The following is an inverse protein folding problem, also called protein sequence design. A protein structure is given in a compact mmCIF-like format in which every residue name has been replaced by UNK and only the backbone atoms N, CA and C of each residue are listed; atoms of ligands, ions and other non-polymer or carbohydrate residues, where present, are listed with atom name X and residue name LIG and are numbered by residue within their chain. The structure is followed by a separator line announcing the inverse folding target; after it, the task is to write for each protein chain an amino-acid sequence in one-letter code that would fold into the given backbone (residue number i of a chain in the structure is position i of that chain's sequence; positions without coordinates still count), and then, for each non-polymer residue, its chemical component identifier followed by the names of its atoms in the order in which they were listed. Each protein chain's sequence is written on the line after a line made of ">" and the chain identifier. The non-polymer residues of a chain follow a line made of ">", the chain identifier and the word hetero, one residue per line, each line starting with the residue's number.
data_IF_005270901148
#
_entry.id   IF_005270901148
#
_cell.length_a   1.000
_cell.length_b   1.000
_cell.length_c   1.000
_cell.angle_alpha   90.00
_cell.angle_beta   90.00
_cell.angle_gamma   90.00
#
_symmetry.space_group_name_H-M   'P 1'
#
loop_
_entity.id
_entity.type
_entity.pdbx_description
1 polymer ?
#
# COMPACT_ATOMS: atom_id res chain seq x y z
N UNK A 1 -15.71 39.14 -63.59
CA UNK A 1 -14.91 38.66 -64.41
C UNK A 1 -14.74 37.05 -63.32
N UNK A 2 -15.52 36.16 -63.62
CA UNK A 2 -15.90 34.92 -64.60
C UNK A 2 -14.26 34.16 -64.12
N UNK A 3 -14.72 33.21 -63.48
CA UNK A 3 -14.56 31.41 -63.21
C UNK A 3 -14.97 31.51 -62.38
N UNK A 4 -16.13 30.80 -62.23
CA UNK A 4 -16.42 29.34 -61.00
C UNK A 4 -17.79 28.44 -61.26
N UNK A 5 -17.55 27.16 -61.65
CA UNK A 5 -18.06 26.33 -61.16
C UNK A 5 -17.52 25.63 -62.93
N UNK A 6 -16.91 24.50 -61.64
CA UNK A 6 -17.16 23.14 -63.10
C UNK A 6 -15.99 22.15 -61.72
N UNK A 7 -16.68 21.42 -60.81
CA UNK A 7 -16.10 21.08 -59.45
C UNK A 7 -17.50 20.07 -58.77
N UNK A 8 -18.68 19.94 -59.36
CA UNK A 8 -19.82 19.14 -58.38
C UNK A 8 -20.12 18.66 -58.81
N UNK A 9 -19.79 18.00 -59.60
CA UNK A 9 -20.62 16.52 -60.72
C UNK A 9 -20.04 14.74 -60.13
N UNK A 10 -18.71 15.08 -59.71
CA UNK A 10 -17.77 13.12 -59.57
C UNK A 10 -18.03 13.18 -57.96
N UNK A 11 -19.11 12.71 -57.11
CA UNK A 11 -18.87 11.72 -56.22
C UNK A 11 -20.06 11.01 -55.61
N UNK A 12 -20.82 11.00 -56.21
CA UNK A 12 -22.05 9.96 -55.42
C UNK A 12 -22.10 8.50 -56.48
N UNK A 13 -21.32 8.00 -57.37
CA UNK A 13 -21.22 6.74 -57.86
C UNK A 13 -20.36 5.85 -57.13
N UNK A 14 -19.17 6.33 -56.70
CA UNK A 14 -17.79 5.89 -55.91
C UNK A 14 -18.03 5.59 -54.18
N UNK A 15 -18.81 6.01 -53.74
CA UNK A 15 -19.76 5.58 -52.66
C UNK A 15 -20.60 4.66 -52.13
N UNK A 16 -20.80 3.35 -53.43
CA UNK A 16 -21.57 2.82 -53.12
C UNK A 16 -21.32 1.39 -52.95
N UNK A 17 -19.66 1.04 -53.43
CA UNK A 17 -19.13 0.10 -53.61
C UNK A 17 -17.89 -0.47 -52.57
N UNK A 18 -17.61 0.41 -51.37
CA UNK A 18 -17.00 0.35 -50.27
C UNK A 18 -17.54 0.18 -49.01
N UNK A 19 -19.07 -0.14 -48.69
CA UNK A 19 -19.50 -0.67 -47.53
C UNK A 19 -20.53 -1.39 -47.67
N UNK A 20 -19.69 -2.95 -48.56
CA UNK A 20 -19.77 -4.44 -48.63
C UNK A 20 -18.56 -5.31 -48.23
N UNK A 21 -17.65 -4.61 -47.74
CA UNK A 21 -16.20 -5.31 -47.87
C UNK A 21 -15.53 -5.20 -45.91
N UNK A 22 -16.48 -5.74 -44.84
CA UNK A 22 -15.92 -5.44 -43.49
C UNK A 22 -17.14 -6.49 -42.91
N UNK A 23 -17.24 -7.83 -43.16
CA UNK A 23 -17.84 -8.26 -42.07
C UNK A 23 -17.71 -10.09 -42.85
N UNK A 24 -15.75 -10.52 -42.50
CA UNK A 24 -15.51 -11.43 -41.46
C UNK A 24 -13.84 -10.93 -41.41
N UNK A 25 -13.63 -10.85 -40.20
CA UNK A 25 -12.79 -11.58 -39.38
C UNK A 25 -13.12 -11.53 -38.37
N UNK A 26 -14.37 -12.99 -37.67
CA UNK A 26 -13.85 -13.52 -36.66
C UNK A 26 -12.69 -14.31 -36.79
N UNK A 27 -11.33 -13.86 -36.65
CA UNK A 27 -10.39 -14.89 -36.18
C UNK A 27 -10.31 -15.97 -35.16
N UNK A 28 -10.26 -16.80 -34.83
CA UNK A 28 -10.44 -17.61 -33.93
C UNK A 28 -8.84 -18.08 -33.78
N UNK A 29 -8.72 -16.77 -32.65
CA UNK A 29 -6.88 -17.32 -32.19
C UNK A 29 -7.01 -18.96 -31.53
N UNK A 30 -6.70 -20.08 -32.68
CA UNK A 30 -6.39 -20.78 -31.37
C UNK A 30 -4.86 -20.86 -31.53
N UNK A 31 -4.99 -21.36 -29.95
CA UNK A 31 -4.02 -21.08 -28.59
C UNK A 31 -2.96 -22.16 -29.12
N UNK A 32 -1.82 -22.01 -30.41
CA UNK A 32 -1.06 -22.94 -30.16
C UNK A 32 -0.43 -23.21 -28.73
N UNK A 33 -0.47 -24.18 -28.12
CA UNK A 33 0.34 -24.68 -26.74
C UNK A 33 1.64 -24.99 -27.26
N UNK A 34 2.77 -23.84 -27.04
CA UNK A 34 3.94 -24.10 -26.98
C UNK A 34 4.07 -24.77 -25.58
N UNK A 35 5.31 -25.95 -25.34
CA UNK A 35 5.60 -26.36 -23.98
C UNK A 35 6.30 -25.65 -23.52
N UNK A 36 5.90 -25.37 -21.75
CA UNK A 36 6.63 -24.89 -20.53
C UNK A 36 8.10 -24.22 -20.78
N UNK A 37 7.78 -22.73 -20.69
CA UNK A 37 9.16 -22.30 -19.90
C UNK A 37 7.88 -21.81 -18.87
N UNK A 38 8.21 -22.57 -17.41
CA UNK A 38 7.48 -22.51 -15.81
C UNK A 38 8.60 -21.11 -15.68
N UNK A 39 8.43 -19.88 -16.26
CA UNK A 39 8.44 -19.01 -15.51
C UNK A 39 8.02 -18.89 -14.22
N UNK A 40 8.44 -19.68 -13.27
CA UNK A 40 7.68 -19.35 -11.86
C UNK A 40 7.99 -17.68 -11.61
N UNK A 41 6.16 -17.73 -12.26
CA UNK A 41 5.48 -16.05 -11.28
C UNK A 41 5.44 -16.55 -9.78
N UNK A 42 6.26 -15.59 -8.89
CA UNK A 42 6.44 -15.52 -8.03
C UNK A 42 5.13 -14.52 -7.66
N UNK A 43 3.89 -15.18 -7.59
CA UNK A 43 3.05 -14.42 -7.17
C UNK A 43 2.82 -13.68 -5.81
N UNK A 44 3.51 -12.92 -5.92
CA UNK A 44 3.54 -11.85 -4.84
C UNK A 44 2.53 -11.54 -4.43
N UNK A 45 2.16 -12.15 -3.41
CA UNK A 45 0.54 -12.12 -2.56
C UNK A 45 0.74 -10.76 -1.98
N UNK A 46 0.49 -10.08 -2.87
CA UNK A 46 1.05 -8.54 -2.36
C UNK A 46 -0.79 -8.05 -1.48
N UNK A 47 0.02 -8.05 -0.02
CA UNK A 47 -1.43 -8.25 0.49
C UNK A 47 -1.60 -6.25 1.22
N UNK A 48 -2.94 -6.35 1.17
CA UNK A 48 -2.96 -4.68 1.49
C UNK A 48 -4.31 -4.53 2.59
N UNK A 49 -3.58 -3.25 3.35
CA UNK A 49 -5.01 -3.27 4.42
C UNK A 49 -4.68 -1.82 5.00
N UNK A 50 -6.06 -1.35 5.26
CA UNK A 50 -6.67 0.47 5.22
C UNK A 50 -6.98 0.53 6.50
N UNK A 51 -7.32 1.34 7.09
CA UNK A 51 -7.80 1.49 8.52
C UNK A 51 -7.25 2.53 9.24
N UNK A 52 -7.55 2.46 10.60
CA UNK A 52 -6.71 3.99 11.68
C UNK A 52 -6.44 2.83 12.31
N UNK A 53 -5.12 3.43 12.72
CA UNK A 53 -4.16 3.47 13.91
C UNK A 53 -4.38 4.25 14.97
N UNK A 54 -4.07 4.10 16.24
CA UNK A 54 -3.48 4.79 17.61
C UNK A 54 -2.23 4.28 18.11
N UNK A 55 -1.04 4.93 17.71
CA UNK A 55 0.09 4.39 18.82
C UNK A 55 0.11 5.29 20.38
N UNK A 56 0.13 4.84 21.35
CA UNK A 56 0.49 5.78 22.80
C UNK A 56 1.51 4.81 22.99
N UNK A 57 2.40 5.72 23.44
CA UNK A 57 3.80 5.30 24.22
C UNK A 57 4.03 6.52 25.59
N UNK A 58 3.77 5.31 26.80
CA UNK A 58 4.26 6.27 27.83
C UNK A 58 5.66 7.21 28.24
N UNK A 59 5.13 7.76 29.54
CA UNK A 59 6.24 8.21 29.36
C UNK A 59 7.54 7.78 30.18
N UNK A 60 8.88 7.79 29.11
CA UNK A 60 10.26 6.93 30.07
C UNK A 60 10.75 7.49 31.24
N UNK A 61 10.04 8.66 31.87
CA UNK A 61 10.70 9.56 32.75
C UNK A 61 9.79 10.40 33.11
N UNK A 62 9.61 10.91 34.42
CA UNK A 62 8.89 12.40 34.94
C UNK A 62 9.11 13.99 34.34
N UNK A 63 10.62 13.41 33.39
CA UNK A 63 11.03 14.97 32.54
C UNK A 63 10.34 14.64 30.76
N UNK A 64 9.72 13.23 30.99
CA UNK A 64 9.98 12.97 29.11
C UNK A 64 8.13 12.57 29.27
N UNK A 65 7.55 13.72 28.32
CA UNK A 65 5.95 13.58 27.66
C UNK A 65 6.02 12.87 27.14
N UNK A 66 4.73 11.43 27.63
CA UNK A 66 3.81 10.90 27.10
C UNK A 66 3.48 11.15 25.47
N UNK A 67 4.08 10.16 24.44
CA UNK A 67 3.29 10.59 23.30
C UNK A 67 2.45 10.20 22.74
N UNK A 68 1.22 10.22 21.92
CA UNK A 68 0.13 9.95 21.34
C UNK A 68 0.31 10.28 19.72
N UNK A 69 -0.52 9.10 18.91
CA UNK A 69 0.01 9.51 17.37
C UNK A 69 -1.46 8.74 17.10
N UNK A 70 -1.87 8.95 15.77
CA UNK A 70 -3.32 8.26 15.32
C UNK A 70 -4.09 9.23 14.08
N UNK A 71 -3.60 8.48 13.10
CA UNK A 71 -3.97 8.13 11.68
C UNK A 71 -4.71 7.78 11.02
N UNK A 72 -5.28 7.45 9.78
CA UNK A 72 -5.71 7.14 9.01
C UNK A 72 -4.16 6.27 8.21
N UNK A 73 -4.31 5.07 8.02
CA UNK A 73 -3.36 4.28 7.34
C UNK A 73 -4.26 3.51 6.10
N UNK A 74 -3.12 3.73 5.38
CA UNK A 74 -2.96 2.59 3.85
C UNK A 74 -1.51 1.60 3.88
N UNK A 75 -1.26 0.32 4.50
CA UNK A 75 -0.35 -0.51 3.87
C UNK A 75 -0.24 -1.31 3.17
N UNK A 76 0.79 -1.44 2.28
CA UNK A 76 0.66 -2.77 0.96
C UNK A 76 2.18 -3.56 1.39
N UNK A 77 2.69 -4.77 0.89
CA UNK A 77 3.48 -5.48 0.58
C UNK A 77 3.65 -6.72 1.62
N UNK A 78 4.37 -6.70 2.17
CA UNK A 78 4.72 -7.51 3.42
C UNK A 78 6.12 -7.22 4.28
N UNK A 79 6.46 -7.72 5.22
CA UNK A 79 7.16 -7.64 6.20
C UNK A 79 8.85 -6.63 5.88
N UNK A 80 9.07 -7.31 4.63
CA UNK A 80 10.33 -7.12 4.19
C UNK A 80 10.56 -6.10 3.15
N UNK A 81 9.17 -5.97 2.58
CA UNK A 81 9.16 -4.86 1.66
C UNK A 81 7.84 -3.86 1.49
N UNK A 82 7.46 -3.07 1.43
CA UNK A 82 6.33 -2.46 1.09
C UNK A 82 6.32 -0.72 1.23
N UNK A 83 4.90 -0.08 1.86
CA UNK A 83 4.37 1.43 1.40
C UNK A 83 3.25 1.23 2.57
N UNK A 84 3.83 1.93 3.27
CA UNK A 84 2.75 2.72 4.37
C UNK A 84 2.18 4.39 4.11
N UNK A 85 1.18 4.87 3.92
CA UNK A 85 0.44 5.55 3.80
C UNK A 85 0.10 6.63 5.31
N UNK A 86 0.33 7.28 5.65
CA UNK A 86 -0.06 7.44 6.57
C UNK A 86 -1.23 9.11 6.68
N UNK A 87 -2.51 8.88 7.14
CA UNK A 87 -3.35 10.11 6.14
C UNK A 87 -4.13 10.69 7.52
N UNK A 88 -3.72 11.84 7.54
CA UNK A 88 -4.05 12.53 8.93
C UNK A 88 -6.07 12.64 8.78
N UNK A 89 -6.56 12.71 9.76
CA UNK A 89 -8.28 12.74 10.24
C UNK A 89 -8.80 13.77 9.25
N UNK A 90 -8.22 14.52 8.87
CA UNK A 90 -8.89 15.55 7.73
C UNK A 90 -8.39 14.98 6.46
N UNK A 91 -7.57 14.10 6.02
CA UNK A 91 -7.79 13.53 4.43
C UNK A 91 -6.21 13.91 4.00
N UNK A 92 -5.23 14.41 4.88
CA UNK A 92 -4.14 15.15 4.33
C UNK A 92 -3.31 13.86 5.03
N UNK A 93 -2.01 13.77 3.96
CA UNK A 93 -1.00 12.88 3.49
C UNK A 93 -0.02 13.37 5.09
N UNK A 94 0.29 12.58 5.88
CA UNK A 94 1.21 12.65 6.57
C UNK A 94 2.44 12.35 6.15
N UNK A 95 2.68 11.45 5.57
CA UNK A 95 4.00 10.96 5.53
C UNK A 95 3.83 9.54 4.31
N UNK A 96 4.82 8.96 3.79
CA UNK A 96 4.50 7.59 2.80
C UNK A 96 6.20 6.93 3.62
N UNK A 97 6.26 5.72 4.25
CA UNK A 97 7.18 5.44 4.67
C UNK A 97 7.41 4.05 3.22
N UNK A 98 8.49 3.72 2.71
CA UNK A 98 9.23 2.79 1.74
C UNK A 98 10.45 2.23 2.35
N UNK A 99 10.29 1.04 2.19
CA UNK A 99 11.06 0.00 2.89
C UNK A 99 11.50 -1.28 2.07
N UNK A 100 12.60 -1.66 2.27
CA UNK A 100 13.05 -2.93 0.88
C UNK A 100 13.86 -3.83 2.34
N UNK A 101 14.53 -4.86 2.73
CA UNK A 101 15.57 -5.46 3.37
C UNK A 101 16.81 -4.59 3.64
N UNK A 102 17.15 -3.64 2.72
CA UNK A 102 18.18 -2.74 2.80
C UNK A 102 18.25 -1.51 3.41
N UNK A 103 17.02 -0.98 3.39
CA UNK A 103 16.84 0.32 3.96
C UNK A 103 15.17 0.94 4.00
N UNK A 104 14.79 1.47 5.15
CA UNK A 104 13.62 2.35 5.34
C UNK A 104 13.91 3.97 4.52
N UNK A 105 12.99 4.37 4.07
CA UNK A 105 12.57 6.10 2.95
C UNK A 105 11.50 6.25 3.54
N UNK A 106 11.63 7.25 4.91
CA UNK A 106 10.03 8.12 5.15
C UNK A 106 10.46 9.68 4.53
N UNK A 107 9.06 9.59 3.30
CA UNK A 107 8.89 10.94 3.02
C UNK A 107 7.31 11.88 3.60
N UNK A 108 7.59 12.95 4.30
CA UNK A 108 6.77 13.86 4.81
C UNK A 108 6.29 15.08 3.89
N UNK A 109 6.64 14.77 2.40
CA UNK A 109 5.45 15.23 1.43
C UNK A 109 6.77 16.73 1.76
N UNK A 110 7.25 17.22 2.91
CA UNK A 110 8.41 18.40 2.32
C UNK A 110 9.73 18.33 1.23
N UNK A 111 9.80 17.96 0.37
CA UNK A 111 10.83 17.56 -0.30
C UNK A 111 12.14 16.90 0.32
N UNK A 112 12.06 16.27 1.73
CA UNK A 112 13.27 16.22 2.38
C UNK A 112 12.82 14.29 2.22
N UNK A 113 13.70 13.48 1.79
CA UNK A 113 13.57 11.84 2.43
C UNK A 113 14.86 11.65 3.32
N UNK A 114 13.74 11.05 4.46
CA UNK A 114 14.96 10.70 5.14
C UNK A 114 14.80 8.89 5.41
N UNK A 115 15.90 8.40 5.85
CA UNK A 115 16.36 7.32 5.53
C UNK A 115 16.99 6.62 6.82
N UNK A 116 16.50 5.67 7.12
CA UNK A 116 16.75 4.80 8.07
C UNK A 116 17.47 3.27 7.85
N UNK A 117 17.30 2.61 8.66
CA UNK A 117 18.16 0.84 8.78
C UNK A 117 17.01 -0.11 8.31
N UNK A 118 16.07 0.54 8.55
CA UNK A 118 14.82 -0.46 9.17
C UNK A 118 12.98 0.57 9.50
N UNK A 119 11.93 -0.03 9.07
CA UNK A 119 10.77 0.75 10.06
C UNK A 119 11.24 0.82 10.99
N UNK A 120 11.44 -0.64 11.98
CA UNK A 120 11.34 -0.44 13.08
C UNK A 120 12.39 0.41 13.98
N UNK A 121 13.69 0.97 13.58
CA UNK A 121 14.53 1.91 13.66
C UNK A 121 14.05 3.45 13.53
N UNK A 122 13.25 3.84 12.57
CA UNK A 122 12.38 4.92 12.00
C UNK A 122 11.33 5.05 13.25
N UNK A 123 10.79 4.34 13.95
CA UNK A 123 9.55 4.08 15.41
C UNK A 123 10.69 4.36 16.45
N UNK A 124 11.57 3.64 16.46
CA UNK A 124 12.30 3.62 18.01
C UNK A 124 13.10 4.65 17.75
N UNK A 125 13.23 5.62 17.08
CA UNK A 125 14.35 6.84 16.83
C UNK A 125 12.74 8.12 16.84
N UNK A 126 11.39 8.12 16.54
CA UNK A 126 10.63 8.53 16.24
C UNK A 126 9.47 8.88 17.89
N UNK A 127 9.58 7.53 17.94
CA UNK A 127 8.25 7.08 19.52
C UNK A 127 9.06 6.40 20.05
N UNK A 128 10.09 6.34 20.26
CA UNK A 128 10.78 5.35 21.40
C UNK A 128 10.40 3.97 21.43
N UNK A 129 9.43 3.47 20.54
CA UNK A 129 9.18 2.51 20.58
C UNK A 129 8.70 1.86 19.01
N UNK A 130 10.15 0.74 18.99
CA UNK A 130 10.24 -0.26 17.60
C UNK A 130 8.41 -1.02 17.48
N UNK A 131 8.07 -1.14 16.34
CA UNK A 131 6.73 -2.00 16.03
C UNK A 131 7.11 -3.13 15.44
N UNK A 132 7.51 -4.27 15.74
CA UNK A 132 8.20 -5.29 14.57
C UNK A 132 7.62 -5.53 13.49
N UNK A 133 7.84 -5.34 12.49
CA UNK A 133 7.15 -5.35 10.91
C UNK A 133 6.59 -7.29 10.80
N UNK A 134 7.45 -8.37 11.00
CA UNK A 134 7.21 -9.41 11.16
C UNK A 134 5.66 -9.68 11.80
N UNK A 135 5.72 -9.20 12.95
CA UNK A 135 4.85 -9.13 13.80
C UNK A 135 3.40 -8.67 13.67
N UNK A 136 3.62 -7.27 13.32
CA UNK A 136 2.81 -6.61 12.89
C UNK A 136 1.83 -6.85 11.72
N UNK A 137 2.28 -7.62 10.54
CA UNK A 137 2.10 -8.35 9.18
C UNK A 137 1.35 -9.87 9.95
N UNK A 138 1.45 -10.31 10.72
CA UNK A 138 1.36 -11.78 11.00
C UNK A 138 -0.38 -11.07 12.01
N UNK A 139 -0.13 -10.02 12.98
CA UNK A 139 -1.33 -9.87 13.82
C UNK A 139 -2.96 -9.36 12.30
N UNK A 140 -2.15 -8.29 11.59
CA UNK A 140 -2.79 -8.12 10.65
C UNK A 140 -3.60 -9.06 9.67
N UNK A 141 -2.97 -10.38 9.47
CA UNK A 141 -4.17 -11.66 9.43
C UNK A 141 -4.44 -12.36 10.22
N UNK A 142 -4.54 -11.55 11.62
CA UNK A 142 -4.95 -12.60 12.49
C UNK A 142 -4.19 -13.84 13.37
N UNK A 143 -3.06 -13.73 13.09
CA UNK A 143 -1.48 -14.61 13.76
C UNK A 143 -1.17 -14.02 14.83
N UNK A 144 -1.10 -14.64 16.54
CA UNK A 144 -0.68 -14.47 17.08
C UNK A 144 1.43 -14.94 17.12
N UNK A 145 1.79 -13.60 16.13
CA UNK A 145 3.19 -13.65 15.78
C UNK A 145 3.76 -13.46 17.21
N UNK A 146 4.69 -14.22 17.70
CA UNK A 146 5.27 -13.73 19.08
C UNK A 146 6.43 -12.71 18.15
N UNK A 147 6.16 -11.37 19.37
CA UNK A 147 7.29 -10.46 19.29
C UNK A 147 7.61 -10.28 20.57
N UNK A 148 9.00 -9.92 20.86
CA UNK A 148 9.98 -9.64 22.33
C UNK A 148 9.34 -8.38 22.92
N UNK A 149 8.73 -8.45 23.97
CA UNK A 149 8.29 -7.51 24.46
C UNK A 149 7.02 -6.83 24.49
N UNK A 150 6.49 -7.68 23.16
CA UNK A 150 4.90 -7.45 23.03
C UNK A 150 3.77 -8.49 22.83
N UNK A 151 2.76 -8.64 23.59
CA UNK A 151 1.60 -9.04 23.54
C UNK A 151 0.53 -8.56 22.69
N UNK A 152 -0.25 -9.50 22.10
CA UNK A 152 -1.19 -9.10 21.04
C UNK A 152 -2.64 -9.52 21.54
N UNK A 153 -3.77 -8.96 21.54
CA UNK A 153 -4.95 -9.18 21.75
C UNK A 153 -5.90 -9.22 20.00
N UNK A 154 -5.98 -10.77 19.70
CA UNK A 154 -7.08 -10.54 18.83
C UNK A 154 -8.18 -11.28 19.18
N UNK A 155 -8.92 -11.20 19.85
CA UNK A 155 -10.24 -11.68 20.30
C UNK A 155 -11.01 -11.06 19.38
N UNK A 156 -11.09 -9.51 18.96
CA UNK A 156 -11.64 -9.20 18.01
C UNK A 156 -11.04 -8.62 16.64
N UNK A 157 -10.21 -9.73 16.06
CA UNK A 157 -9.96 -9.28 14.91
C UNK A 157 -11.20 -9.42 14.32
N UNK A 158 -12.09 -10.45 13.93
CA UNK A 158 -13.34 -10.39 12.95
C UNK A 158 -14.14 -9.35 12.99
N UNK A 159 -14.11 -8.47 13.98
CA UNK A 159 -14.71 -6.75 13.60
C UNK A 159 -13.54 -5.93 13.16
N UNK A 160 -12.39 -6.08 12.60
CA UNK A 160 -11.03 -5.67 12.26
C UNK A 160 -10.37 -5.22 13.47
N UNK A 161 -10.70 -5.30 14.39
CA UNK A 161 -9.64 -4.81 15.56
C UNK A 161 -9.12 -5.65 16.29
N UNK A 162 -7.58 -4.84 16.32
CA UNK A 162 -6.14 -5.48 17.08
C UNK A 162 -5.84 -4.50 17.74
N UNK A 163 -5.32 -5.18 19.27
CA UNK A 163 -4.84 -4.35 20.47
C UNK A 163 -3.53 -5.18 20.57
N UNK A 164 -2.30 -4.30 20.86
CA UNK A 164 -0.84 -4.88 20.99
C UNK A 164 -0.25 -3.90 22.02
N UNK A 165 0.41 -4.53 22.99
CA UNK A 165 0.89 -4.15 24.10
C UNK A 165 2.27 -4.26 23.72
N UNK A 166 3.15 -3.16 24.29
CA UNK A 166 4.95 -3.66 24.50
C UNK A 166 4.63 -3.35 26.06
N UNK A 167 5.47 -4.08 26.65
CA UNK A 167 5.68 -4.39 28.18
C UNK A 167 6.92 -3.98 28.54
N UNK A 168 7.88 -4.64 27.49
CA UNK A 168 9.29 -4.25 27.77
C UNK A 168 9.87 -4.69 26.13
N UNK A 169 11.17 -3.79 26.36
CA UNK A 169 11.60 -2.34 27.20
C UNK A 169 10.79 -1.74 26.93
N UNK A 170 11.03 -0.56 28.49
CA UNK A 170 10.52 0.70 28.38
C UNK A 170 11.29 1.68 27.49
N UNK A 171 10.11 2.49 26.43
CA UNK A 171 9.04 2.55 27.17
C UNK A 171 7.75 1.82 26.76
N UNK A 172 6.62 1.68 27.97
CA UNK A 172 5.73 0.93 27.32
C UNK A 172 4.77 1.62 26.37
N UNK A 173 3.90 0.89 25.21
CA UNK A 173 3.10 1.16 24.04
C UNK A 173 2.04 0.59 23.76
N UNK A 174 0.82 1.29 23.90
CA UNK A 174 0.02 0.76 23.31
C UNK A 174 -0.19 0.45 21.64
N UNK A 175 -0.43 -0.20 20.79
CA UNK A 175 -0.75 -0.25 19.43
C UNK A 175 -2.26 -0.58 19.24
N UNK A 176 -3.48 0.30 18.54
CA UNK A 176 -4.21 -0.54 18.27
C UNK A 176 -4.67 0.04 16.97
N UNK A 177 -5.25 -1.05 16.24
CA UNK A 177 -5.62 -0.97 14.95
C UNK A 177 -7.23 -1.62 14.61
N UNK A 178 -7.95 -0.59 13.64
CA UNK A 178 -8.96 -1.13 13.49
C UNK A 178 -9.35 -0.92 11.82
N UNK A 179 -9.49 -1.72 10.91
CA UNK A 179 -9.18 -2.14 9.83
C UNK A 179 -10.58 -2.20 9.37
N UNK A 180 -10.79 -1.13 8.08
CA UNK A 180 -12.26 -0.81 7.00
C UNK A 180 -13.06 -2.13 6.21
#
# INVERSE_FOLDING_TARGET
>A
MQRMGIFYRISMQTMLVIATILVASCANSTRTTAPNDAKNEVVSTQTAWAGRLSLQVQSPSENVAAQSFAASFELKGQPESGELTLISPLGSILGVMRWTPDEAVFDAGNGKLQRYLSVESFLAETTGAAVPMAALFGWLRGQDTGAAGWTVDLSRHSDGRIAARRNSPAPQADLRLVLD
#
